data_IF_938029144180
#
_entry.id   IF_938029144180
#
_cell.length_a   1.000
_cell.length_b   1.000
_cell.length_c   1.000
_cell.angle_alpha   90.00
_cell.angle_beta   90.00
_cell.angle_gamma   90.00
#
_symmetry.space_group_name_H-M   'P 1'
#
loop_
_entity.id
_entity.type
_entity.pdbx_description
1 polymer ?
#
# COMPACT_ATOMS: atom_id res chain seq x y z
N UNK A 1 3.16 -5.84 17.29
CA UNK A 1 2.27 -6.30 16.12
C UNK A 1 2.36 -8.11 16.57
N UNK A 2 1.27 -8.21 15.40
CA UNK A 2 0.43 -9.37 15.00
C UNK A 2 1.29 -9.86 13.89
N UNK A 3 1.02 -11.92 14.23
CA UNK A 3 1.73 -12.45 12.84
C UNK A 3 0.99 -11.80 11.59
N UNK A 4 -0.03 -11.55 12.00
CA UNK A 4 -0.96 -11.16 9.95
C UNK A 4 0.10 -9.95 9.85
N UNK A 5 0.13 -8.94 10.67
CA UNK A 5 0.29 -7.55 10.21
C UNK A 5 2.27 -7.40 10.08
N UNK A 6 2.64 -8.52 11.06
CA UNK A 6 4.31 -8.73 10.52
C UNK A 6 4.04 -8.96 8.93
N UNK A 7 3.52 -10.42 8.38
CA UNK A 7 3.47 -11.50 7.18
C UNK A 7 3.69 -9.85 5.78
N UNK A 8 1.88 -9.16 6.47
CA UNK A 8 1.98 -8.17 5.00
C UNK A 8 3.04 -7.53 5.11
N UNK A 9 3.78 -6.60 6.20
CA UNK A 9 5.02 -5.82 6.24
C UNK A 9 5.89 -6.49 5.88
N UNK A 10 6.50 -8.01 5.99
CA UNK A 10 7.43 -8.29 5.04
C UNK A 10 7.60 -8.82 3.50
N UNK A 11 6.04 -8.91 3.33
CA UNK A 11 5.33 -9.22 1.51
C UNK A 11 5.82 -7.45 0.75
N UNK A 12 5.04 -6.56 1.88
CA UNK A 12 5.23 -5.33 0.79
C UNK A 12 6.65 -4.94 1.01
N UNK A 13 7.30 -5.46 2.00
CA UNK A 13 8.94 -4.86 1.74
C UNK A 13 9.66 -5.56 0.21
N UNK A 14 9.56 -7.05 0.61
CA UNK A 14 9.91 -7.74 -0.29
C UNK A 14 9.54 -7.13 -1.71
N UNK A 15 8.31 -6.93 -2.16
CA UNK A 15 7.68 -6.76 -3.23
C UNK A 15 8.73 -5.57 -3.52
N UNK A 16 8.45 -4.15 -2.62
CA UNK A 16 9.36 -3.00 -2.92
C UNK A 16 10.99 -2.96 -3.08
N UNK A 17 11.36 -4.12 -2.84
CA UNK A 17 12.70 -4.89 -2.91
C UNK A 17 13.36 -5.27 -4.33
N UNK A 18 12.16 -5.98 -4.75
CA UNK A 18 12.34 -6.26 -5.74
C UNK A 18 12.32 -5.51 -6.70
N UNK A 19 10.97 -4.46 -6.81
CA UNK A 19 10.92 -3.64 -7.94
C UNK A 19 11.92 -2.09 -7.51
N UNK A 20 12.68 -2.48 -6.65
CA UNK A 20 14.12 -1.05 -6.49
C UNK A 20 13.10 0.00 -5.82
N UNK A 21 12.28 0.14 -5.29
CA UNK A 21 10.93 0.77 -4.81
C UNK A 21 11.47 0.79 -3.56
N UNK A 22 11.29 2.64 -2.78
CA UNK A 22 10.83 2.11 -0.95
C UNK A 22 9.37 2.45 -1.34
N UNK A 23 8.44 3.13 -2.32
CA UNK A 23 7.29 3.60 -2.10
C UNK A 23 6.43 2.56 -2.93
N UNK A 24 5.13 2.82 -1.90
CA UNK A 24 4.12 1.66 -2.70
C UNK A 24 2.48 2.58 -2.81
N UNK A 25 1.71 2.14 -3.31
CA UNK A 25 0.29 2.71 -3.68
C UNK A 25 -0.98 1.97 -3.18
N UNK A 26 -1.68 2.14 -2.06
CA UNK A 26 -3.20 1.40 -2.13
C UNK A 26 -3.93 2.26 -2.37
N UNK A 27 -4.97 1.76 -3.20
CA UNK A 27 -6.41 2.25 -3.59
C UNK A 27 -7.79 1.03 -3.70
N UNK A 28 -8.77 1.22 -3.67
CA UNK A 28 -9.59 0.62 -4.29
C UNK A 28 -10.65 0.96 -5.39
N UNK A 29 -10.96 -0.19 -6.74
CA UNK A 29 -11.44 -0.25 -7.38
C UNK A 29 -12.89 -0.34 -7.43
N UNK A 30 -13.79 0.33 -8.10
CA UNK A 30 -15.32 -0.22 -7.84
C UNK A 30 -15.85 0.58 -9.56
N UNK A 31 -16.06 -1.16 -10.03
CA UNK A 31 -16.51 -1.25 -11.29
C UNK A 31 -18.14 -1.66 -11.14
N UNK A 32 -18.93 -0.84 -11.24
CA UNK A 32 -20.12 -0.62 -11.46
C UNK A 32 -20.98 -1.64 -9.85
N UNK A 33 -21.30 -2.64 -9.56
CA UNK A 33 -21.87 -3.15 -8.48
C UNK A 33 -20.53 -4.01 -8.14
N UNK A 34 -19.50 -4.43 -8.59
CA UNK A 34 -18.52 -4.99 -8.40
C UNK A 34 -17.33 -4.15 -7.61
N UNK A 35 -16.88 -4.85 -6.42
CA UNK A 35 -16.26 -4.15 -5.77
C UNK A 35 -14.68 -5.07 -5.79
N UNK A 36 -14.08 -4.52 -6.64
CA UNK A 36 -12.52 -5.38 -6.48
C UNK A 36 -11.81 -5.15 -5.21
N UNK A 37 -11.25 -6.08 -4.72
CA UNK A 37 -10.27 -6.03 -3.51
C UNK A 37 -9.23 -5.16 -3.75
N UNK A 38 -8.90 -4.36 -2.40
CA UNK A 38 -7.24 -3.02 -2.40
C UNK A 38 -6.58 -3.75 -3.67
N UNK A 39 -6.11 -3.14 -4.15
CA UNK A 39 -4.97 -3.42 -5.24
C UNK A 39 -3.64 -2.56 -4.51
N UNK A 40 -2.62 -2.74 -4.69
CA UNK A 40 -1.21 -2.12 -4.14
C UNK A 40 -0.90 -2.21 -5.78
N UNK A 41 0.22 -1.16 -5.49
CA UNK A 41 1.19 -0.79 -6.25
C UNK A 41 2.49 -0.46 -6.42
N UNK A 42 3.66 -1.11 -6.53
CA UNK A 42 4.96 -0.46 -6.29
C UNK A 42 5.74 0.23 -7.89
N UNK A 43 6.34 0.51 -7.96
CA UNK A 43 6.83 1.33 -9.36
C UNK A 43 5.71 1.95 -9.98
N UNK A 44 5.73 2.70 -10.96
CA UNK A 44 5.07 3.09 -11.59
C UNK A 44 3.81 1.69 -12.51
N UNK A 45 2.57 2.01 -11.78
CA UNK A 45 1.15 0.94 -12.62
C UNK A 45 1.66 -0.11 -12.34
N UNK A 46 2.62 -1.02 -11.44
CA UNK A 46 2.93 -2.28 -11.43
C UNK A 46 2.31 -2.93 -10.07
N UNK A 47 1.01 -3.92 -10.38
CA UNK A 47 -0.33 -3.96 -9.48
C UNK A 47 0.62 -5.14 -8.73
N UNK A 48 0.90 -5.63 -7.47
CA UNK A 48 1.12 -6.70 -6.65
C UNK A 48 0.01 -7.36 -5.79
N UNK A 49 0.44 -8.30 -5.90
CA UNK A 49 -0.37 -9.56 -4.99
C UNK A 49 0.04 -9.83 -3.56
N UNK A 50 -0.30 -9.41 -2.46
CA UNK A 50 0.09 -10.29 -1.53
C UNK A 50 -0.77 -12.10 -1.16
N UNK A 51 0.31 -12.30 -0.35
CA UNK A 51 -0.48 -13.53 0.20
C UNK A 51 -1.86 -13.56 0.63
N UNK A 52 -1.53 -12.70 1.60
CA UNK A 52 -3.12 -11.98 1.96
C UNK A 52 -3.70 -11.59 1.62
N UNK A 53 -5.22 -12.24 1.17
CA UNK A 53 -6.69 -11.32 0.81
C UNK A 53 -7.42 -10.46 0.98
N UNK A 54 -6.58 -9.95 2.26
CA UNK A 54 -7.71 -9.19 2.77
C UNK A 54 -6.66 -7.73 3.24
N UNK A 55 -5.90 -7.16 2.96
CA UNK A 55 -5.36 -6.04 3.16
C UNK A 55 -6.27 -4.91 3.46
N UNK A 56 -6.58 -4.72 5.01
CA UNK A 56 -7.36 -3.63 5.54
C UNK A 56 -7.18 -2.48 5.53
N UNK A 57 -7.98 -0.91 5.71
CA UNK A 57 -7.34 0.06 5.87
C UNK A 57 -6.56 0.06 7.44
N UNK A 58 -6.93 -0.78 8.57
CA UNK A 58 -6.77 -0.75 9.31
C UNK A 58 -5.29 -1.62 9.91
N UNK A 59 -5.16 -2.43 9.01
CA UNK A 59 -3.35 -3.08 9.21
C UNK A 59 -2.94 -1.88 8.22
N UNK A 60 -3.15 -1.20 7.41
CA UNK A 60 -2.15 0.38 7.10
C UNK A 60 -1.90 1.16 8.25
N UNK A 61 -3.13 1.54 8.91
CA UNK A 61 -3.09 2.55 9.56
C UNK A 61 -2.28 2.05 11.18
N UNK A 62 -2.40 0.91 11.15
CA UNK A 62 -1.40 0.06 12.30
C UNK A 62 0.16 0.39 12.00
N UNK A 63 0.02 0.00 10.85
CA UNK A 63 1.61 -0.29 10.39
C UNK A 63 2.26 1.61 10.25
N UNK A 64 1.25 2.30 9.67
CA UNK A 64 1.58 4.13 9.79
C UNK A 64 1.76 4.31 11.35
N UNK A 65 0.81 3.72 12.22
CA UNK A 65 1.05 3.95 14.02
C UNK A 65 2.59 3.61 14.30
N UNK A 66 2.90 2.44 13.93
CA UNK A 66 3.89 1.44 14.32
C UNK A 66 5.48 2.30 13.67
N UNK A 67 5.01 3.47 12.68
CA UNK A 67 5.94 3.47 11.94
C UNK A 67 6.75 3.08 11.03
N UNK A 68 6.05 1.65 10.68
CA UNK A 68 6.61 1.18 9.86
C UNK A 68 6.65 1.43 8.17
N UNK A 69 5.63 2.20 7.82
CA UNK A 69 5.39 2.90 6.76
C UNK A 69 5.15 4.52 7.59
N UNK A 70 5.16 5.10 6.37
CA UNK A 70 4.58 6.63 6.26
C UNK A 70 3.83 7.20 4.89
N UNK A 71 2.81 7.60 5.18
CA UNK A 71 2.02 8.41 4.01
C UNK A 71 3.07 9.72 3.50
N UNK A 72 3.22 9.69 2.43
CA UNK A 72 3.20 10.47 1.71
C UNK A 72 2.56 11.56 0.71
N UNK A 73 1.45 11.03 0.40
CA UNK A 73 0.86 11.76 -0.09
C UNK A 73 -0.35 11.11 -0.33
N UNK A 74 -1.97 11.59 -0.34
CA UNK A 74 -3.09 11.25 -0.34
C UNK A 74 -3.35 12.31 -2.03
N UNK A 75 -4.31 11.14 -2.86
CA UNK A 75 -4.55 11.79 -4.25
C UNK A 75 -6.34 11.95 -3.95
N UNK A 76 -6.55 13.11 -4.27
CA UNK A 76 -7.82 13.90 -4.32
C UNK A 76 -8.20 13.11 -5.92
N UNK A 77 -9.61 12.54 -5.86
CA UNK A 77 -10.76 12.48 -7.17
C UNK A 77 -10.38 12.42 -8.40
N UNK A 78 -10.12 14.17 -8.67
CA UNK A 78 -9.10 14.76 -9.90
C UNK A 78 -8.32 14.52 -10.35
N UNK A 79 -6.95 14.09 -9.50
CA UNK A 79 -5.79 13.58 -9.66
C UNK A 79 -5.54 11.98 -10.36
N UNK A 80 -6.44 11.36 -9.95
CA UNK A 80 -6.66 9.75 -10.52
C UNK A 80 -7.08 9.91 -11.98
N UNK A 81 -6.64 9.40 -12.94
CA UNK A 81 -7.12 8.90 -14.35
C UNK A 81 -8.02 8.32 -14.36
N UNK A 82 -8.63 7.47 -13.51
CA UNK A 82 -9.30 6.15 -13.38
C UNK A 82 -10.63 6.99 -12.83
N UNK A 83 -11.69 7.29 -12.62
CA UNK A 83 -12.89 7.55 -12.09
C UNK A 83 -13.29 6.28 -11.19
N UNK A 84 -12.88 5.29 -11.76
CA UNK A 84 -13.27 4.12 -10.51
C UNK A 84 -12.25 3.84 -9.66
N UNK A 85 -11.28 4.66 -9.11
CA UNK A 85 -9.79 4.07 -8.14
C UNK A 85 -10.74 4.84 -7.08
N UNK A 86 -10.52 4.36 -5.77
CA UNK A 86 -10.81 5.17 -4.86
C UNK A 86 -10.30 5.41 -3.51
N UNK A 87 -9.65 6.64 -2.88
CA UNK A 87 -8.85 6.69 -1.76
C UNK A 87 -7.27 6.17 -2.45
N UNK A 88 -7.03 6.83 -3.37
CA UNK A 88 -5.15 6.64 -3.55
C UNK A 88 -4.55 6.98 -2.14
N UNK A 89 -3.34 6.49 -2.12
CA UNK A 89 -2.35 6.89 -0.76
C UNK A 89 -1.66 5.94 -1.26
N UNK A 90 -0.55 6.89 -0.93
CA UNK A 90 1.09 6.43 -0.99
C UNK A 90 1.82 6.62 0.09
N UNK A 91 2.65 5.49 0.42
CA UNK A 91 3.33 5.58 1.40
C UNK A 91 4.81 4.83 0.97
N UNK A 92 5.45 4.98 1.82
CA UNK A 92 7.19 4.95 2.25
C UNK A 92 7.21 3.95 3.40
N UNK A 93 7.79 3.31 2.80
CA UNK A 93 8.42 2.12 4.04
C UNK A 93 9.57 2.80 4.60
N UNK A 94 9.66 2.68 5.83
CA UNK A 94 10.16 3.37 7.14
C UNK A 94 11.44 2.56 6.83
N UNK A 95 13.13 2.91 6.42
CA UNK A 95 13.91 2.64 6.37
C UNK A 95 14.51 2.16 7.56
N UNK A 96 14.86 1.65 8.72
CA UNK A 96 15.55 1.01 9.79
C UNK A 96 16.92 1.27 9.55
N UNK A 97 17.51 1.89 9.11
CA UNK A 97 18.69 1.92 8.67
C UNK A 97 19.49 3.84 8.27
N UNK A 98 18.50 4.23 8.77
CA UNK A 98 19.33 5.49 9.22
C UNK A 98 19.54 5.85 10.67
N UNK A 99 20.11 5.28 10.88
CA UNK A 99 20.91 5.75 11.95
C UNK A 99 22.06 7.00 11.46
N UNK A 100 21.64 7.80 12.72
CA UNK A 100 22.65 9.19 12.12
C UNK A 100 24.43 9.08 11.90
#
# INVERSE_FOLDING_TARGET
>A
MDERRKQILQEIKHQCEAYKSDEFEYYFEIWGLNWYPWQLEVSPAQTIQLSINDLSTEDLQYLENAGEIMLIRKYEPHEVENETEFGRKRYRISNSNTAP
#
